data_IF_365797329934
#
_entry.id   IF_365797329934
#
_cell.length_a   1.000
_cell.length_b   1.000
_cell.length_c   1.000
_cell.angle_alpha   90.00
_cell.angle_beta   90.00
_cell.angle_gamma   90.00
#
_symmetry.space_group_name_H-M   'P 1'
#
loop_
_entity.id
_entity.type
_entity.pdbx_description
1 polymer ?
#
# COMPACT_ATOMS: atom_id res chain seq x y z
N UNK A 1 27.55 -7.46 -8.45
CA UNK A 1 26.78 -8.60 -7.37
C UNK A 1 25.54 -7.68 -6.62
N UNK A 2 24.44 -8.61 -6.27
CA UNK A 2 23.66 -8.03 -5.68
C UNK A 2 23.36 -9.41 -4.76
N UNK A 3 22.92 -9.29 -3.69
CA UNK A 3 23.11 -10.55 -2.54
C UNK A 3 21.39 -10.35 -2.33
N UNK A 4 20.61 -11.30 -2.61
CA UNK A 4 19.35 -11.17 -2.22
C UNK A 4 18.83 -12.05 -1.66
N UNK A 5 17.60 -12.75 -1.27
CA UNK A 5 16.65 -13.75 -1.27
C UNK A 5 15.65 -13.74 -2.36
N UNK A 6 15.90 -15.19 -3.09
CA UNK A 6 14.74 -15.77 -3.66
C UNK A 6 13.97 -16.38 -3.67
N UNK A 7 12.50 -16.84 -4.15
CA UNK A 7 11.58 -17.86 -4.50
C UNK A 7 12.51 -18.44 -5.52
N UNK A 8 12.47 -20.02 -5.76
CA UNK A 8 12.47 -21.02 -7.11
C UNK A 8 11.19 -21.41 -7.53
N UNK A 9 10.18 -21.06 -6.83
CA UNK A 9 8.84 -21.98 -6.67
C UNK A 9 7.95 -21.04 -6.25
N UNK A 10 6.36 -21.64 -6.38
CA UNK A 10 5.46 -20.89 -6.08
C UNK A 10 5.51 -21.68 -4.59
N UNK A 11 5.39 -20.71 -3.84
CA UNK A 11 4.83 -20.88 -2.05
C UNK A 11 6.30 -21.66 -1.50
N UNK A 12 7.58 -21.72 -2.12
CA UNK A 12 9.17 -22.32 -1.69
C UNK A 12 9.54 -21.13 -0.76
N UNK A 13 10.48 -21.66 -0.16
CA UNK A 13 11.09 -21.00 1.17
C UNK A 13 12.28 -19.88 0.20
N UNK A 14 12.51 -19.13 0.58
CA UNK A 14 13.34 -17.83 0.26
C UNK A 14 14.81 -18.88 0.67
N UNK A 15 15.64 -18.51 -0.57
CA UNK A 15 16.84 -19.01 -0.24
C UNK A 15 17.97 -17.80 -0.64
N UNK A 16 19.39 -17.91 -0.60
CA UNK A 16 20.31 -16.90 -0.78
C UNK A 16 20.17 -17.18 -2.21
N UNK A 17 20.25 -16.20 -2.72
CA UNK A 17 20.70 -15.77 -4.35
C UNK A 17 20.93 -14.66 -4.78
N UNK A 18 22.60 -14.91 -5.87
CA UNK A 18 23.02 -14.00 -6.23
C UNK A 18 22.72 -13.38 -7.65
N UNK A 19 22.82 -12.31 -8.48
CA UNK A 19 22.56 -12.04 -9.51
C UNK A 19 23.39 -10.46 -10.18
N UNK A 20 23.87 -10.78 -11.03
CA UNK A 20 24.28 -9.50 -11.77
C UNK A 20 23.55 -8.70 -12.46
N UNK A 21 23.39 -7.36 -12.12
CA UNK A 21 21.98 -6.39 -12.41
C UNK A 21 22.12 -5.81 -13.30
N UNK A 22 23.42 -5.97 -14.56
CA UNK A 22 23.89 -5.51 -15.98
C UNK A 22 24.28 -3.90 -15.35
N UNK A 23 24.50 -3.01 -16.78
CA UNK A 23 25.06 -2.00 -16.49
C UNK A 23 23.59 -0.74 -16.05
N UNK A 24 23.88 0.35 -15.39
CA UNK A 24 23.32 1.16 -14.88
C UNK A 24 22.83 2.05 -15.83
N UNK A 25 21.65 1.80 -15.64
CA UNK A 25 20.37 3.59 -17.11
C UNK A 25 20.85 4.42 -16.73
N UNK A 26 21.10 5.60 -18.22
CA UNK A 26 21.09 6.74 -17.72
C UNK A 26 20.18 7.47 -17.03
N UNK A 27 18.97 6.96 -16.58
CA UNK A 27 17.88 7.84 -15.95
C UNK A 27 17.37 6.85 -14.48
N UNK A 28 18.47 5.25 -14.21
CA UNK A 28 18.27 5.14 -13.38
C UNK A 28 18.91 5.38 -12.14
N UNK A 29 18.32 4.73 -11.06
CA UNK A 29 19.58 4.63 -9.29
C UNK A 29 19.46 3.45 -8.94
N UNK A 30 20.95 2.97 -8.39
CA UNK A 30 20.49 1.85 -7.69
C UNK A 30 21.01 2.00 -6.22
N UNK A 31 19.81 1.67 -5.12
CA UNK A 31 19.56 1.93 -4.12
C UNK A 31 20.29 0.57 -3.08
N UNK A 32 21.00 0.99 -1.87
CA UNK A 32 21.43 0.31 -0.71
C UNK A 32 20.05 0.06 -0.11
N UNK A 33 19.71 -1.06 0.47
CA UNK A 33 18.45 -1.51 1.20
C UNK A 33 18.58 -1.69 2.60
N UNK A 34 18.35 -0.61 2.79
CA UNK A 34 18.71 -0.65 4.97
C UNK A 34 17.40 -1.30 5.49
N UNK A 35 16.19 -0.86 4.68
CA UNK A 35 15.00 -1.84 5.31
C UNK A 35 13.71 -2.29 3.79
N UNK A 36 13.08 -3.50 4.32
CA UNK A 36 11.96 -3.50 3.49
C UNK A 36 10.59 -4.01 4.11
N UNK A 37 9.67 -3.48 3.62
CA UNK A 37 7.58 -3.39 4.05
C UNK A 37 8.17 -5.38 3.47
N UNK A 38 6.63 -5.94 4.26
CA UNK A 38 6.66 -7.23 3.59
C UNK A 38 4.81 -6.93 3.52
N UNK A 39 4.18 -7.55 2.38
CA UNK A 39 3.50 -6.64 1.88
C UNK A 39 2.46 -7.94 1.67
N UNK A 40 1.20 -8.06 1.39
CA UNK A 40 0.25 -9.27 1.16
C UNK A 40 0.49 -9.51 -0.34
N UNK A 41 0.72 -8.39 -1.20
CA UNK A 41 1.14 -8.28 -2.48
C UNK A 41 2.47 -9.07 -3.22
N UNK A 42 3.62 -9.10 -1.93
CA UNK A 42 4.86 -10.21 -2.02
C UNK A 42 4.42 -11.40 -2.18
N UNK A 43 3.00 -11.88 -0.95
CA UNK A 43 2.72 -13.16 -0.48
C UNK A 43 2.48 -13.60 -2.07
N UNK A 44 1.10 -12.59 -2.72
CA UNK A 44 0.38 -13.64 -3.38
C UNK A 44 1.37 -13.40 -4.99
N UNK A 45 2.77 -12.50 -4.75
CA UNK A 45 3.29 -12.90 -6.24
C UNK A 45 4.48 -14.15 -5.70
N UNK A 46 4.83 -14.05 -4.56
CA UNK A 46 5.85 -15.70 -4.21
C UNK A 46 4.96 -16.57 -4.48
N UNK A 47 3.91 -16.72 -4.02
CA UNK A 47 2.94 -17.87 -4.27
C UNK A 47 2.21 -18.09 -5.67
N UNK A 48 2.10 -16.67 -6.39
CA UNK A 48 1.58 -17.19 -7.98
C UNK A 48 0.31 -17.16 -7.92
N UNK A 49 -0.76 -16.20 -6.69
CA UNK A 49 -2.03 -16.11 -6.73
C UNK A 49 -2.30 -15.75 -8.12
N UNK A 50 -1.58 -14.47 -8.76
CA UNK A 50 -2.26 -13.55 -9.81
C UNK A 50 -1.32 -13.99 -10.95
N UNK A 51 -0.90 -15.40 -11.13
CA UNK A 51 -0.36 -16.09 -12.12
C UNK A 51 0.59 -15.01 -12.82
N UNK A 52 1.75 -14.57 -12.06
CA UNK A 52 2.25 -13.11 -12.65
C UNK A 52 4.08 -13.59 -12.34
N UNK A 53 4.12 -14.85 -11.71
CA UNK A 53 5.43 -14.73 -11.10
C UNK A 53 6.15 -15.53 -11.73
N UNK A 54 7.36 -14.62 -11.83
CA UNK A 54 8.49 -16.01 -12.51
C UNK A 54 9.94 -15.55 -11.68
N UNK A 55 9.91 -17.36 -11.79
CA UNK A 55 11.11 -17.77 -10.78
C UNK A 55 12.39 -17.90 -11.51
N UNK A 56 14.00 -17.55 -10.99
CA UNK A 56 13.79 -17.32 -9.48
C UNK A 56 13.36 -15.66 -9.23
N UNK A 57 12.49 -15.56 -8.13
CA UNK A 57 12.01 -14.29 -7.75
C UNK A 57 12.16 -13.87 -6.49
N UNK A 58 12.98 -12.69 -6.64
CA UNK A 58 13.22 -11.13 -5.51
C UNK A 58 11.63 -10.57 -5.17
N UNK A 59 11.17 -10.64 -3.95
CA UNK A 59 10.52 -9.65 -3.74
C UNK A 59 10.58 -8.39 -2.97
N UNK A 60 9.40 -8.22 -2.59
CA UNK A 60 10.09 -6.51 -1.50
C UNK A 60 9.63 -5.31 -2.47
N UNK A 61 8.42 -4.67 -2.44
CA UNK A 61 8.33 -3.70 -3.03
C UNK A 61 8.18 -2.09 -2.19
N UNK A 62 8.78 -2.33 -0.87
CA UNK A 62 8.36 -1.68 0.06
C UNK A 62 9.84 -1.00 0.85
N UNK A 63 10.74 -0.49 0.05
CA UNK A 63 11.85 -0.44 -0.11
C UNK A 63 12.28 0.66 1.23
N UNK A 64 12.97 1.15 1.77
CA UNK A 64 13.88 2.42 2.38
C UNK A 64 15.62 1.95 1.76
N UNK A 65 15.79 2.43 1.88
CA UNK A 65 17.13 3.14 1.69
C UNK A 65 18.32 4.16 1.16
N UNK A 66 19.48 3.66 0.44
CA UNK A 66 20.30 5.14 0.33
C UNK A 66 20.85 5.05 -1.17
N UNK A 67 20.67 6.23 -1.93
CA UNK A 67 21.14 5.93 -3.28
C UNK A 67 22.59 5.70 -3.20
N UNK A 68 23.10 5.00 -3.76
CA UNK A 68 24.58 4.26 -3.72
C UNK A 68 24.94 4.47 -4.96
N UNK A 69 24.16 4.35 -6.56
CA UNK A 69 24.56 5.09 -7.58
C UNK A 69 23.79 5.57 -8.68
N UNK A 70 24.54 6.92 -9.12
CA UNK A 70 23.15 7.58 -9.91
C UNK A 70 23.60 7.29 -11.75
N UNK A 71 22.20 7.04 -12.22
CA UNK A 71 22.88 7.39 -13.71
C UNK A 71 23.12 8.90 -14.33
N UNK A 72 23.79 8.57 -15.62
CA UNK A 72 24.45 10.20 -15.91
C UNK A 72 23.45 11.56 -16.24
N UNK A 73 21.92 10.77 -16.46
CA UNK A 73 20.47 11.77 -16.95
C UNK A 73 19.88 12.21 -15.28
N UNK A 74 20.41 11.32 -13.77
CA UNK A 74 19.98 11.52 -12.75
C UNK A 74 20.40 13.06 -12.35
N UNK A 75 19.40 14.45 -12.24
CA UNK A 75 19.59 15.10 -11.51
C UNK A 75 18.70 15.66 -10.21
N UNK A 76 18.17 14.61 -9.81
CA UNK A 76 16.96 15.32 -8.44
C UNK A 76 17.13 14.34 -7.56
N UNK A 77 18.13 13.62 -7.26
CA UNK A 77 18.87 12.47 -6.25
C UNK A 77 20.41 13.15 -6.23
N UNK A 78 20.87 13.03 -5.40
CA UNK A 78 22.56 12.85 -4.88
C UNK A 78 22.69 11.41 -4.15
N UNK A 79 23.80 11.33 -4.42
CA UNK A 79 24.43 9.83 -3.22
C UNK A 79 24.11 10.42 -1.93
N UNK A 80 23.53 9.12 -1.25
CA UNK A 80 22.96 9.05 0.13
C UNK A 80 21.60 9.32 0.81
N UNK A 81 21.07 9.94 -0.14
CA UNK A 81 20.03 10.46 0.32
C UNK A 81 18.85 9.23 -0.25
N UNK A 82 18.64 9.62 1.09
CA UNK A 82 17.70 8.51 1.95
C UNK A 82 16.64 8.55 1.05
N UNK A 83 15.86 7.44 0.05
CA UNK A 83 14.87 7.53 -0.93
C UNK A 83 13.63 5.96 -0.21
N UNK A 84 12.43 5.95 -0.75
CA UNK A 84 11.99 4.97 -0.54
C UNK A 84 11.43 4.82 -2.49
N UNK A 85 11.13 3.14 -2.07
CA UNK A 85 10.52 2.59 -3.65
C UNK A 85 9.64 1.99 -3.25
N UNK A 86 8.33 2.27 -4.14
CA UNK A 86 7.33 1.69 -4.11
C UNK A 86 6.80 0.10 -4.68
N UNK A 87 5.51 0.10 -5.02
CA UNK A 87 5.44 -0.94 -6.26
C UNK A 87 5.54 -0.28 -7.95
N UNK A 88 5.76 0.82 -8.06
CA UNK A 88 6.66 1.01 -9.63
C UNK A 88 7.93 1.18 -9.37
N UNK A 89 8.95 0.41 -10.26
CA UNK A 89 10.30 0.91 -10.21
C UNK A 89 10.63 1.80 -12.02
N UNK A 90 9.43 1.92 -12.62
CA UNK A 90 9.10 3.23 -13.51
C UNK A 90 8.55 2.60 -14.62
N UNK A 91 7.91 3.97 -15.41
CA UNK A 91 7.36 4.61 -15.95
C UNK A 91 7.65 4.99 -17.33
N UNK A 92 6.72 5.19 -18.53
CA UNK A 92 7.58 5.83 -19.81
C UNK A 92 7.70 6.97 -20.03
N UNK A 93 7.13 7.69 -19.29
CA UNK A 93 7.14 9.26 -18.92
C UNK A 93 6.58 9.96 -20.05
N UNK A 94 6.07 9.40 -20.81
CA UNK A 94 5.68 10.06 -22.40
C UNK A 94 4.57 10.31 -22.45
N UNK A 95 3.75 8.91 -22.10
CA UNK A 95 2.00 8.91 -22.08
C UNK A 95 1.47 10.17 -21.88
N UNK A 96 -0.29 10.07 -22.24
CA UNK A 96 -1.24 11.14 -21.56
C UNK A 96 -1.10 11.02 -19.60
N UNK A 97 -0.92 9.67 -19.21
CA UNK A 97 -1.31 9.79 -17.85
C UNK A 97 0.01 9.99 -16.88
N UNK A 98 1.69 9.82 -17.48
CA UNK A 98 2.93 9.99 -17.15
C UNK A 98 3.13 11.93 -17.40
N UNK A 99 2.36 12.25 -18.74
CA UNK A 99 2.77 13.24 -18.64
C UNK A 99 1.79 14.60 -17.61
N UNK A 100 0.53 13.96 -17.46
CA UNK A 100 -0.95 14.11 -16.54
C UNK A 100 -0.30 14.42 -15.11
N UNK A 101 0.70 13.74 -14.64
CA UNK A 101 1.41 13.53 -13.18
C UNK A 101 0.70 12.26 -12.65
N UNK A 102 -0.12 11.46 -13.02
CA UNK A 102 -0.94 10.09 -13.16
C UNK A 102 -0.04 9.08 -13.61
N UNK A 103 1.38 8.87 -12.98
CA UNK A 103 2.29 7.95 -13.65
C UNK A 103 1.99 6.43 -13.13
N UNK A 104 1.06 6.53 -12.07
CA UNK A 104 0.30 5.00 -11.29
C UNK A 104 -0.18 4.48 -12.61
N UNK A 105 -0.88 5.35 -13.37
CA UNK A 105 -2.01 4.55 -14.37
C UNK A 105 -1.01 4.51 -15.55
N UNK A 106 0.09 4.60 -15.93
CA UNK A 106 0.95 4.31 -17.33
C UNK A 106 0.80 2.97 -17.32
N UNK A 107 0.23 2.47 -18.84
CA UNK A 107 -0.30 1.37 -19.58
C UNK A 107 1.24 0.57 -19.34
N UNK A 108 2.50 1.07 -19.32
CA UNK A 108 4.18 0.43 -19.42
C UNK A 108 4.80 0.48 -18.23
N UNK A 109 3.56 0.99 -16.98
CA UNK A 109 4.49 0.85 -15.65
C UNK A 109 5.27 -0.02 -15.58
N UNK A 110 6.58 -0.43 -14.94
CA UNK A 110 7.16 -1.41 -14.61
C UNK A 110 7.36 -1.51 -13.02
N UNK A 111 6.65 -2.86 -12.45
CA UNK A 111 6.39 -2.86 -11.46
C UNK A 111 8.02 -3.72 -10.45
N UNK A 112 7.93 -3.23 -9.67
CA UNK A 112 9.05 -3.28 -8.92
C UNK A 112 9.18 -4.91 -8.66
N UNK A 113 8.37 -5.39 -8.25
CA UNK A 113 8.70 -7.01 -7.86
C UNK A 113 7.89 -8.05 -9.28
N UNK A 114 7.64 -7.35 -10.46
CA UNK A 114 6.40 -8.21 -11.32
C UNK A 114 8.28 -8.11 -12.73
N UNK A 115 8.70 -9.57 -13.07
CA UNK A 115 9.31 -9.30 -13.81
C UNK A 115 10.54 -8.48 -13.63
N UNK A 116 10.73 -8.48 -12.54
CA UNK A 116 11.92 -7.83 -12.08
C UNK A 116 12.32 -8.45 -10.20
N UNK A 117 13.45 -7.82 -10.29
CA UNK A 117 14.16 -8.55 -8.53
C UNK A 117 13.65 -7.23 -7.35
N UNK A 118 13.01 -7.54 -6.22
CA UNK A 118 12.42 -6.51 -5.69
C UNK A 118 13.80 -6.31 -4.44
N UNK A 119 13.29 -5.49 -3.57
CA UNK A 119 13.97 -5.01 -2.14
C UNK A 119 14.53 -5.79 -0.95
N UNK A 120 14.06 -7.51 -1.62
CA UNK A 120 14.87 -8.90 -0.54
C UNK A 120 15.78 -8.95 -1.11
N UNK A 121 16.36 -7.99 -0.72
CA UNK A 121 17.97 -7.72 -1.70
C UNK A 121 19.08 -6.70 -0.85
N UNK A 122 19.99 -6.92 -0.54
CA UNK A 122 21.10 -5.80 -0.73
C UNK A 122 21.27 -4.65 -1.27
N UNK A 123 20.58 -4.60 -2.47
CA UNK A 123 20.64 -3.27 -3.35
C UNK A 123 19.48 -3.56 -4.54
N UNK A 124 18.89 -2.64 -4.49
CA UNK A 124 17.84 -2.18 -5.97
C UNK A 124 17.89 -1.47 -6.91
N UNK A 125 17.48 -1.44 -7.90
CA UNK A 125 17.60 -0.58 -9.14
C UNK A 125 16.15 0.01 -9.67
N UNK A 126 16.02 1.00 -9.96
CA UNK A 126 14.85 1.21 -10.04
C UNK A 126 14.96 2.71 -11.08
N UNK A 127 13.83 3.22 -11.98
CA UNK A 127 14.10 4.77 -12.54
C UNK A 127 14.22 5.47 -11.48
N UNK A 128 15.40 6.95 -11.70
CA UNK A 128 15.24 8.01 -10.76
C UNK A 128 13.66 8.60 -10.17
N UNK A 129 13.01 9.04 -11.46
CA UNK A 129 11.82 9.29 -11.08
C UNK A 129 10.22 8.24 -9.85
N UNK A 130 10.79 7.10 -9.95
CA UNK A 130 10.23 5.81 -9.18
C UNK A 130 11.16 5.69 -7.32
N UNK A 131 12.13 6.62 -7.14
CA UNK A 131 12.57 6.67 -6.02
C UNK A 131 12.59 7.99 -5.23
N UNK A 132 11.65 8.11 -4.34
CA UNK A 132 11.18 9.32 -4.07
C UNK A 132 11.54 9.52 -2.40
N UNK A 133 12.32 10.68 -2.37
CA UNK A 133 13.16 11.54 -1.14
C UNK A 133 11.99 10.93 0.48
N UNK A 134 12.56 10.37 1.27
CA UNK A 134 12.40 10.50 2.65
C UNK A 134 12.52 11.64 3.38
N UNK A 135 10.97 12.43 4.02
CA UNK A 135 11.23 13.72 4.34
C UNK A 135 11.69 13.41 5.52
N UNK A 136 12.51 14.89 6.56
CA UNK A 136 12.41 15.01 7.46
C UNK A 136 11.77 14.80 8.45
N UNK A 137 11.53 14.31 9.64
CA UNK A 137 10.26 13.90 10.40
C UNK A 137 9.35 12.34 10.23
N UNK A 138 9.95 11.55 9.22
CA UNK A 138 9.45 10.27 8.53
C UNK A 138 10.59 9.31 9.38
N UNK A 139 10.37 8.28 9.84
CA UNK A 139 11.03 7.44 10.44
C UNK A 139 11.51 6.27 9.50
N UNK A 140 12.52 6.25 9.07
CA UNK A 140 12.78 5.19 8.58
C UNK A 140 12.73 4.00 7.93
N UNK A 141 13.12 3.47 9.39
CA UNK A 141 12.74 2.27 9.64
C UNK A 141 11.37 1.46 9.85
N UNK A 142 10.27 2.22 9.81
CA UNK A 142 8.72 1.93 9.57
C UNK A 142 8.26 2.29 8.41
N UNK A 143 9.10 3.68 7.87
CA UNK A 143 8.46 3.80 6.72
C UNK A 143 8.13 2.65 5.30
N UNK A 144 8.33 1.97 5.10
CA UNK A 144 8.38 1.14 4.24
C UNK A 144 6.83 1.25 4.08
N UNK A 145 5.91 0.37 4.97
CA UNK A 145 4.42 0.17 4.50
C UNK A 145 3.83 1.69 4.15
N UNK A 146 4.35 2.73 4.03
CA UNK A 146 4.28 4.41 3.57
C UNK A 146 3.92 3.76 2.06
N UNK A 147 4.90 3.21 1.52
CA UNK A 147 5.06 3.34 -0.23
C UNK A 147 4.39 2.15 -0.80
N UNK A 148 3.36 1.60 0.11
CA UNK A 148 2.38 0.65 -0.55
C UNK A 148 0.98 1.13 -0.03
N UNK A 149 0.79 0.36 1.03
CA UNK A 149 -0.22 0.52 2.19
C UNK A 149 -0.30 1.95 2.13
N UNK A 150 0.21 3.17 2.96
CA UNK A 150 -0.31 4.59 2.86
C UNK A 150 -0.36 4.92 1.75
N UNK A 151 0.02 5.54 0.40
CA UNK A 151 -0.07 5.94 -0.30
C UNK A 151 -1.58 5.36 -0.92
N UNK A 152 -1.80 4.00 -0.90
CA UNK A 152 -2.68 3.43 -1.38
C UNK A 152 -4.29 3.53 -0.66
N UNK A 153 -3.99 4.53 0.47
CA UNK A 153 -4.69 4.77 1.37
C UNK A 153 -5.13 6.50 1.32
N UNK A 154 -4.32 7.01 0.69
CA UNK A 154 -4.27 8.23 1.36
C UNK A 154 -4.30 8.97 -0.47
N UNK A 155 -4.36 8.19 -1.51
CA UNK A 155 -4.31 8.19 -2.98
C UNK A 155 -6.14 8.75 -2.95
N UNK A 156 -6.84 7.96 -2.77
CA UNK A 156 -8.07 8.00 -2.78
C UNK A 156 -8.83 9.47 -2.42
N UNK A 157 -7.74 10.07 -1.12
CA UNK A 157 -8.33 11.35 -0.32
C UNK A 157 -8.11 12.84 -1.50
N UNK A 158 -7.25 12.63 -2.00
CA UNK A 158 -6.52 13.47 -3.03
C UNK A 158 -7.93 13.61 -4.18
N UNK A 159 -7.64 11.90 -4.71
CA UNK A 159 -8.63 11.77 -5.50
C UNK A 159 -9.79 12.25 -6.00
N UNK A 160 -10.68 11.92 -4.79
CA UNK A 160 -11.93 12.06 -4.48
C UNK A 160 -12.28 13.98 -3.87
N UNK A 161 -11.11 14.54 -3.73
CA UNK A 161 -11.24 15.81 -3.33
C UNK A 161 -12.48 15.53 -1.76
N UNK A 162 -11.82 14.53 -0.91
CA UNK A 162 -12.88 14.64 0.09
C UNK A 162 -12.50 15.21 1.44
N UNK A 163 -13.52 15.89 1.74
CA UNK A 163 -13.70 17.22 2.49
C UNK A 163 -13.15 16.96 3.90
N UNK A 164 -12.53 17.50 4.48
CA UNK A 164 -12.08 17.10 6.22
C UNK A 164 -13.33 16.94 7.25
N UNK A 165 -14.61 17.30 6.75
CA UNK A 165 -16.21 17.31 7.81
C UNK A 165 -16.67 15.86 7.04
N UNK A 166 -15.87 15.18 5.99
CA UNK A 166 -16.80 13.74 5.29
C UNK A 166 -16.78 12.54 6.55
N UNK A 167 -17.87 11.85 6.29
CA UNK A 167 -17.67 10.54 7.09
C UNK A 167 -17.18 9.89 6.36
N UNK A 168 -16.34 9.43 6.80
CA UNK A 168 -15.97 8.37 5.79
C UNK A 168 -15.65 6.82 7.39
N UNK A 169 -16.16 5.66 6.41
CA UNK A 169 -16.00 4.03 7.27
C UNK A 169 -14.57 3.32 6.65
N UNK A 170 -14.15 2.42 7.21
CA UNK A 170 -13.12 1.65 6.79
C UNK A 170 -13.84 0.31 7.25
N UNK A 171 -13.67 -0.52 6.02
CA UNK A 171 -14.00 -2.01 6.42
C UNK A 171 -12.45 -2.67 6.18
N UNK A 172 -12.33 -3.58 7.36
CA UNK A 172 -11.17 -4.47 7.57
C UNK A 172 -9.83 -3.58 7.83
N UNK A 173 -9.61 -3.86 9.67
CA UNK A 173 -8.55 -2.68 10.24
C UNK A 173 -7.30 -3.77 10.47
N UNK A 174 -6.86 -4.18 9.58
CA UNK A 174 -5.43 -4.61 9.22
C UNK A 174 -4.19 -3.99 8.86
N UNK A 175 -3.67 -4.21 7.97
CA UNK A 175 -2.35 -4.24 7.27
C UNK A 175 -2.53 -2.73 6.71
N UNK A 176 -3.75 -2.78 5.69
CA UNK A 176 -3.92 -1.46 4.95
C UNK A 176 -4.70 -0.17 6.46
N UNK A 177 -6.08 -1.20 6.59
CA UNK A 177 -6.95 -0.40 7.71
C UNK A 177 -6.52 0.46 8.81
N UNK A 178 -5.27 -0.11 8.91
CA UNK A 178 -4.75 0.76 10.48
C UNK A 178 -4.45 2.55 9.91
N UNK A 179 -3.41 2.11 8.82
CA UNK A 179 -3.08 3.36 7.83
C UNK A 179 -4.24 3.99 7.43
N UNK A 180 -5.28 3.44 6.90
CA UNK A 180 -6.15 4.32 6.35
C UNK A 180 -7.40 4.92 7.93
N UNK A 181 -7.21 4.57 9.22
CA UNK A 181 -7.99 5.29 10.03
C UNK A 181 -7.07 6.38 10.71
N UNK A 182 -5.81 6.26 10.99
CA UNK A 182 -4.53 7.42 11.24
C UNK A 182 -4.90 8.30 9.99
N UNK A 183 -4.54 7.97 8.67
CA UNK A 183 -4.45 9.44 7.69
C UNK A 183 -5.93 10.20 7.84
N UNK A 184 -7.01 9.19 7.59
CA UNK A 184 -8.34 9.51 7.90
C UNK A 184 -8.27 10.82 8.81
N UNK A 185 -8.08 10.40 10.73
CA UNK A 185 -7.74 11.26 11.17
C UNK A 185 -7.40 12.60 11.41
N UNK A 186 -6.08 12.26 11.06
CA UNK A 186 -4.99 13.02 10.13
C UNK A 186 -5.85 14.00 9.22
N UNK A 187 -6.57 13.22 8.86
CA UNK A 187 -7.31 14.66 7.66
C UNK A 187 -8.70 15.52 7.86
N UNK A 188 -8.80 15.01 9.41
CA UNK A 188 -10.31 15.35 9.98
C UNK A 188 -11.21 14.67 9.54
N UNK A 189 -11.73 14.05 8.88
CA UNK A 189 -12.82 13.14 8.78
C UNK A 189 -13.49 12.47 10.23
N UNK A 190 -14.74 12.64 10.03
CA UNK A 190 -15.62 11.62 11.27
C UNK A 190 -15.22 9.92 10.74
N UNK A 191 -14.29 9.23 11.68
CA UNK A 191 -13.98 7.80 10.82
C UNK A 191 -14.50 6.97 11.58
N UNK A 192 -15.13 5.90 11.51
CA UNK A 192 -15.75 4.50 11.64
C UNK A 192 -15.25 3.60 10.93
N UNK A 193 -14.87 2.88 12.02
CA UNK A 193 -14.19 1.48 11.64
C UNK A 193 -14.90 0.16 11.66
N UNK A 194 -15.51 -0.69 10.96
CA UNK A 194 -16.30 -1.72 10.74
C UNK A 194 -15.19 -2.85 11.21
N UNK A 195 -15.82 -3.29 12.06
CA UNK A 195 -14.78 -4.67 12.95
C UNK A 195 -15.85 -5.63 13.29
N UNK A 196 -14.99 -6.83 13.08
CA UNK A 196 -16.12 -7.86 13.29
C UNK A 196 -15.31 -8.77 14.90
N UNK A 197 -14.30 -8.35 14.77
CA UNK A 197 -14.15 -8.68 16.89
C UNK A 197 -14.47 -7.38 17.65
N UNK A 198 -14.87 -7.14 18.50
CA UNK A 198 -15.12 -6.75 19.54
C UNK A 198 -14.28 -6.40 20.49
N UNK A 199 -13.06 -7.35 20.68
CA UNK A 199 -12.06 -7.12 21.56
C UNK A 199 -11.17 -6.03 20.73
N UNK A 200 -11.32 -5.93 20.26
CA UNK A 200 -10.19 -4.41 19.13
C UNK A 200 -11.07 -3.54 19.38
N UNK A 201 -11.67 -2.72 19.93
CA UNK A 201 -12.50 -1.54 19.50
C UNK A 201 -11.84 -0.15 20.11
N UNK A 202 -10.87 -0.65 21.84
CA UNK A 202 -10.32 0.39 22.35
C UNK A 202 -9.10 0.17 21.76
N UNK A 203 -8.65 -0.03 21.21
CA UNK A 203 -7.71 -0.33 20.09
C UNK A 203 -7.72 0.70 18.59
N UNK A 204 -8.85 0.18 18.62
CA UNK A 204 -9.00 1.25 16.89
C UNK A 204 -9.73 2.50 17.56
N UNK A 205 -10.49 2.50 18.49
CA UNK A 205 -10.52 4.22 19.55
C UNK A 205 -9.59 4.99 19.42
N UNK A 206 -8.17 4.05 20.19
CA UNK A 206 -7.10 4.77 20.18
C UNK A 206 -6.25 5.02 18.81
N UNK A 207 -6.37 4.49 18.11
CA UNK A 207 -5.55 4.56 16.97
C UNK A 207 -6.28 5.60 16.16
N UNK A 208 -7.78 6.23 16.50
CA UNK A 208 -8.15 7.71 15.97
C UNK A 208 -9.50 7.54 15.17
N UNK A 209 -9.99 6.04 15.32
CA UNK A 209 -11.31 6.14 15.31
C UNK A 209 -12.22 6.64 16.19
N UNK A 210 -13.36 7.18 15.15
CA UNK A 210 -14.44 8.06 16.36
C UNK A 210 -15.57 6.89 16.46
N UNK A 211 -16.06 6.24 15.86
CA UNK A 211 -16.85 4.81 16.00
C UNK A 211 -16.28 3.73 15.73
N UNK A 212 -17.15 2.53 16.64
CA UNK A 212 -16.62 1.35 15.97
C UNK A 212 -17.87 0.84 15.73
N UNK A 213 -18.08 0.02 14.30
CA UNK A 213 -19.41 -0.86 14.21
C UNK A 213 -18.98 -2.41 13.86
N UNK A 214 -19.79 -2.92 14.50
CA UNK A 214 -19.82 -4.31 14.70
C UNK A 214 -20.17 -4.63 13.06
N UNK A 215 -19.42 -5.03 12.35
CA UNK A 215 -19.58 -5.37 10.67
C UNK A 215 -20.34 -7.22 10.92
N UNK A 216 -20.30 -7.67 11.91
CA UNK A 216 -21.32 -9.07 11.85
C UNK A 216 -22.62 -9.00 12.44
N UNK A 217 -23.35 -7.30 12.93
CA UNK A 217 -24.69 -7.41 13.50
C UNK A 217 -25.11 -6.28 12.26
N UNK A 218 -26.24 -7.37 11.52
CA UNK A 218 -27.18 -6.51 10.79
C UNK A 218 -27.83 -4.90 11.08
N UNK A 219 -28.08 -5.20 12.12
CA UNK A 219 -28.99 -4.54 12.81
C UNK A 219 -28.27 -2.98 13.05
N UNK A 220 -26.72 -3.58 13.15
CA UNK A 220 -25.73 -1.93 12.93
C UNK A 220 -25.49 -1.41 12.17
N UNK A 221 -25.65 -2.11 10.74
CA UNK A 221 -25.33 -1.62 9.50
C UNK A 221 -26.62 -1.03 8.99
N UNK A 222 -27.63 -1.83 9.66
CA UNK A 222 -29.09 -1.12 9.19
C UNK A 222 -29.41 0.78 9.99
N UNK A 223 -28.62 0.92 10.72
CA UNK A 223 -29.10 1.91 11.72
C UNK A 223 -27.70 3.15 11.00
N UNK A 224 -26.66 2.43 10.37
CA UNK A 224 -25.77 3.09 9.95
C UNK A 224 -25.93 3.20 8.17
N UNK A 225 -27.45 3.08 7.91
CA UNK A 225 -27.92 2.99 6.50
C UNK A 225 -27.96 4.89 6.11
N UNK A 226 -26.78 5.38 4.90
CA UNK A 226 -27.23 6.90 4.40
C UNK A 226 -26.23 7.48 5.40
N UNK A 227 -25.23 6.72 6.04
CA UNK A 227 -24.75 8.02 6.87
C UNK A 227 -23.00 8.03 6.23
N UNK A 228 -22.29 7.33 5.21
CA UNK A 228 -20.84 7.68 5.14
C UNK A 228 -20.68 8.43 3.49
N UNK A 229 -19.59 8.99 3.23
CA UNK A 229 -19.49 9.81 2.25
C UNK A 229 -18.54 9.07 1.51
N UNK A 230 -17.93 8.53 2.24
CA UNK A 230 -16.49 7.26 1.34
C UNK A 230 -16.72 6.39 2.75
N UNK A 231 -16.53 5.04 1.85
CA UNK A 231 -16.07 3.80 2.52
C UNK A 231 -15.14 3.25 1.33
N UNK A 232 -13.79 2.97 2.55
CA UNK A 232 -12.57 2.60 2.24
C UNK A 232 -12.33 0.67 2.70
N UNK A 233 -12.69 -0.05 1.63
CA UNK A 233 -12.58 -1.22 1.88
C UNK A 233 -11.22 -2.10 1.70
N UNK A 234 -10.90 -2.36 2.91
CA UNK A 234 -9.02 -2.93 2.47
C UNK A 234 -9.31 -4.25 2.77
N UNK A 235 -10.56 -4.93 3.18
CA UNK A 235 -10.58 -6.48 2.78
C UNK A 235 -10.22 -7.23 1.37
N UNK A 236 -9.54 -8.25 1.15
CA UNK A 236 -9.78 -9.05 -0.19
C UNK A 236 -10.78 -10.46 -0.44
N UNK A 237 -11.68 -9.66 0.78
CA UNK A 237 -12.79 -11.57 0.82
C UNK A 237 -13.97 -10.94 0.04
N UNK A 238 -15.18 -11.95 -0.32
CA UNK A 238 -16.56 -11.31 -0.04
C UNK A 238 -17.20 -10.94 0.89
N UNK A 239 -17.76 -10.28 0.60
CA UNK A 239 -18.65 -9.68 1.99
C UNK A 239 -19.89 -9.57 1.21
N UNK A 240 -21.14 -9.39 2.08
CA UNK A 240 -22.50 -8.65 1.32
C UNK A 240 -22.31 -7.45 0.93
N UNK A 241 -21.89 -6.85 -0.08
CA UNK A 241 -21.36 -5.48 -0.55
C UNK A 241 -22.76 -4.54 -0.62
N UNK A 242 -23.70 -4.95 -0.65
CA UNK A 242 -25.10 -4.43 -0.68
C UNK A 242 -25.65 -3.86 0.77
N UNK A 243 -25.88 -4.88 1.24
CA UNK A 243 -25.44 -4.23 2.96
C UNK A 243 -24.56 -2.86 3.14
N UNK A 244 -23.21 -3.04 3.18
CA UNK A 244 -22.44 -1.78 2.72
C UNK A 244 -22.96 -0.85 2.28
N UNK A 245 -23.22 -1.44 0.55
CA UNK A 245 -23.53 0.11 0.05
C UNK A 245 -24.74 0.97 0.95
N UNK A 246 -26.28 0.29 0.99
CA UNK A 246 -26.82 0.83 1.79
C UNK A 246 -26.29 1.97 3.11
N UNK A 247 -25.53 2.04 3.62
CA UNK A 247 -24.97 2.57 4.81
C UNK A 247 -24.17 3.90 3.80
N UNK A 248 -23.89 3.87 2.60
CA UNK A 248 -23.38 5.05 2.42
C UNK A 248 -24.85 6.30 2.24
N UNK A 249 -24.10 7.22 2.00
CA UNK A 249 -24.65 8.80 1.98
C UNK A 249 -25.47 8.88 0.57
N UNK A 250 -26.09 9.76 -0.09
CA UNK A 250 -26.38 10.03 -1.19
C UNK A 250 -25.14 10.73 -2.06
N UNK A 251 -24.80 10.10 -3.49
CA UNK A 251 -23.37 10.61 -3.90
C UNK A 251 -22.15 10.21 -2.99
N UNK A 252 -22.55 9.43 -1.85
CA UNK A 252 -21.49 8.44 -1.63
C UNK A 252 -20.45 7.67 -2.30
N UNK A 253 -19.15 6.74 -2.16
CA UNK A 253 -18.58 6.20 -2.72
C UNK A 253 -18.06 4.87 -1.97
N UNK A 254 -17.98 3.74 -2.12
CA UNK A 254 -17.48 2.61 -1.89
C UNK A 254 -16.56 2.54 -2.72
N UNK A 255 -14.96 2.36 -2.47
CA UNK A 255 -13.65 2.58 -2.76
C UNK A 255 -13.09 1.28 -1.94
N UNK A 256 -12.91 0.04 -3.23
CA UNK A 256 -11.67 -1.36 -3.09
C UNK A 256 -10.34 -0.79 -3.17
N UNK A 257 -9.65 -1.10 -2.24
CA UNK A 257 -8.40 -1.11 -1.60
C UNK A 257 -7.70 -2.20 -2.21
N UNK A 258 -8.53 -3.17 -1.12
CA UNK A 258 -8.00 -4.59 -1.34
C UNK A 258 -8.47 -5.57 -2.49
N UNK A 259 -7.85 -6.17 -2.93
CA UNK A 259 -8.19 -7.49 -4.03
C UNK A 259 -8.83 -8.04 -4.03
N UNK A 260 -10.04 -7.85 -4.23
CA UNK A 260 -11.20 -8.64 -3.83
C UNK A 260 -11.19 -9.79 -5.11
N UNK A 261 -10.96 -11.41 -5.36
CA UNK A 261 -11.01 -11.64 -6.40
C UNK A 261 -12.17 -12.50 -6.92
N UNK A 262 -12.45 -12.72 -6.20
CA UNK A 262 -14.22 -12.77 -6.82
C UNK A 262 -15.47 -11.33 -7.62
N UNK A 263 -16.54 -12.04 -8.10
CA UNK A 263 -17.26 -11.22 -8.91
C UNK A 263 -17.69 -9.95 -7.48
N UNK A 264 -17.92 -8.94 -7.88
CA UNK A 264 -18.88 -7.90 -6.57
C UNK A 264 -20.48 -8.06 -7.01
N UNK A 265 -21.10 -8.91 -6.28
CA UNK A 265 -23.13 -9.00 -6.11
C UNK A 265 -23.29 -7.44 -5.90
N UNK A 266 -23.61 -7.07 -6.77
CA UNK A 266 -23.78 -5.28 -5.98
C UNK A 266 -25.13 -5.16 -7.08
N UNK A 267 -26.18 -5.11 -6.34
CA UNK A 267 -27.58 -4.21 -7.22
C UNK A 267 -27.34 -2.84 -7.85
N UNK A 268 -28.08 -2.66 -9.02
CA UNK A 268 -27.78 -1.49 -9.77
C UNK A 268 -28.86 -0.30 -9.23
N UNK A 269 -29.80 -0.96 -8.41
CA UNK A 269 -30.95 -0.13 -7.34
C UNK A 269 -30.38 0.43 -6.43
N UNK A 270 -29.44 -0.28 -5.75
CA UNK A 270 -28.90 0.55 -5.16
C UNK A 270 -28.17 2.10 -4.94
N UNK A 271 -27.48 1.62 -6.65
CA UNK A 271 -26.57 2.81 -6.42
C UNK A 271 -27.58 3.80 -6.92
N UNK A 272 -28.13 3.40 -7.90
CA UNK A 272 -29.02 4.40 -8.64
C UNK A 272 -29.71 5.58 -7.87
N UNK A 273 -30.43 4.52 -6.54
CA UNK A 273 -31.48 5.47 -6.15
C UNK A 273 -31.05 7.42 -5.29
N UNK A 274 -29.59 7.10 -4.98
CA UNK A 274 -28.92 7.90 -4.21
C UNK A 274 -27.71 8.27 -5.09
N UNK A 275 -27.47 8.19 -6.33
CA UNK A 275 -26.28 8.64 -7.15
C UNK A 275 -25.17 7.80 -6.36
N UNK A 276 -25.23 6.64 -6.20
CA UNK A 276 -23.86 6.08 -5.15
C UNK A 276 -22.75 5.47 -6.52
N UNK A 277 -21.65 5.54 -5.81
CA UNK A 277 -20.22 4.99 -6.95
C UNK A 277 -19.66 4.13 -6.37
N UNK A 278 -19.06 3.37 -7.05
CA UNK A 278 -17.78 1.94 -6.89
C UNK A 278 -16.53 1.81 -7.59
N UNK A 279 -15.82 2.26 -6.73
CA UNK A 279 -14.67 2.60 -7.70
C UNK A 279 -13.35 1.91 -6.86
N UNK A 280 -12.18 1.67 -7.98
CA UNK A 280 -10.68 1.51 -6.61
C UNK A 280 -9.73 2.05 -7.52
N UNK A 281 -8.95 2.15 -6.85
CA UNK A 281 -7.35 2.85 -7.44
C UNK A 281 -5.97 2.27 -7.45
N UNK A 282 -5.27 1.89 -8.11
CA UNK A 282 -3.72 1.12 -7.84
C UNK A 282 -3.05 2.53 -6.70
N UNK A 283 -2.42 2.05 -5.96
CA UNK A 283 -1.55 2.75 -5.25
C UNK A 283 -1.79 4.30 -5.79
N UNK A 284 -0.41 5.11 -5.83
CA UNK A 284 -0.63 6.63 -6.55
C UNK A 284 0.66 7.21 -7.11
N UNK A 285 0.82 8.00 -7.81
CA UNK A 285 1.99 8.51 -8.44
C UNK A 285 3.31 8.92 -7.35
N UNK A 286 4.54 9.22 -8.07
CA UNK A 286 5.85 9.66 -7.24
C UNK A 286 5.37 10.85 -6.97
N UNK A 287 4.62 12.10 -7.28
CA UNK A 287 4.33 13.09 -6.97
C UNK A 287 3.03 12.98 -5.30
N UNK A 288 2.54 12.33 -5.38
CA UNK A 288 1.50 12.18 -4.67
C UNK A 288 1.78 10.93 -3.34
N UNK A 289 2.84 9.91 -3.08
CA UNK A 289 3.61 9.65 -2.85
C UNK A 289 4.32 10.61 -1.90
N UNK A 290 5.03 11.76 -2.58
CA UNK A 290 5.66 12.47 -1.77
C UNK A 290 4.77 13.58 -1.07
N UNK A 291 3.65 14.05 -1.90
CA UNK A 291 2.75 15.01 -0.74
C UNK A 291 2.34 14.03 0.43
N UNK A 292 2.14 12.70 0.14
CA UNK A 292 1.89 11.50 1.21
C UNK A 292 2.58 11.34 2.46
N UNK A 293 3.69 11.39 2.08
CA UNK A 293 5.24 11.37 3.33
C UNK A 293 5.22 12.52 3.76
N UNK A 294 5.24 13.75 3.06
CA UNK A 294 4.93 15.24 4.29
C UNK A 294 4.00 15.29 4.78
N UNK A 295 2.87 14.83 4.68
CA UNK A 295 1.73 14.47 5.39
C UNK A 295 1.97 13.76 6.79
N UNK A 296 2.47 12.70 5.89
CA UNK A 296 2.81 11.78 7.05
C UNK A 296 3.73 12.82 8.39
N UNK A 297 4.84 13.43 7.91
CA UNK A 297 5.61 13.61 8.83
C UNK A 297 5.23 14.69 9.48
N UNK A 298 4.03 15.64 9.13
CA UNK A 298 3.74 16.80 9.23
C UNK A 298 2.57 16.56 10.82
N UNK A 299 1.94 15.00 10.36
CA UNK A 299 0.50 14.32 11.37
C UNK A 299 1.70 13.71 12.02
N UNK A 300 2.82 13.31 12.19
CA UNK A 300 3.35 12.40 12.63
C UNK A 300 2.85 10.78 12.78
N UNK A 301 2.59 10.51 11.50
CA UNK A 301 1.92 9.37 11.02
C UNK A 301 2.80 8.19 11.00
N UNK A 302 3.03 7.29 12.30
CA UNK A 302 4.13 6.14 11.56
C UNK A 302 3.14 4.99 11.78
N UNK A 303 3.44 3.96 10.81
CA UNK A 303 2.74 2.33 10.35
C UNK A 303 3.27 1.87 11.68
N UNK A 304 2.46 0.92 12.40
CA UNK A 304 2.49 0.08 13.73
C UNK A 304 3.15 -1.55 12.87
N UNK A 305 4.56 -1.50 13.10
CA UNK A 305 5.42 -2.47 12.78
C UNK A 305 5.99 -3.60 13.28
N UNK A 306 6.59 -4.64 13.24
CA UNK A 306 7.04 -5.71 13.79
C UNK A 306 8.09 -5.77 12.84
N UNK A 307 9.70 -5.84 13.71
CA UNK A 307 10.99 -5.71 12.82
C UNK A 307 11.10 -7.53 12.59
N UNK A 308 12.43 -7.71 12.03
CA UNK A 308 13.18 -9.06 11.53
C UNK A 308 14.06 -8.66 10.49
N UNK A 309 15.21 -8.72 11.25
CA UNK A 309 16.73 -9.05 10.57
C UNK A 309 16.09 -9.50 8.77
N UNK A 310 17.16 -9.12 8.16
CA UNK A 310 16.75 -9.76 6.40
C UNK A 310 17.36 -11.83 6.91
N UNK A 311 17.82 -12.09 7.69
CA UNK A 311 18.30 -13.77 8.06
C UNK A 311 17.16 -14.30 8.20
N UNK A 312 16.47 -13.53 9.14
CA UNK A 312 14.94 -14.13 9.72
C UNK A 312 13.68 -13.60 8.38
N UNK A 313 13.90 -13.58 7.28
CA UNK A 313 12.79 -13.12 6.52
C UNK A 313 11.84 -14.33 5.92
N UNK A 314 12.34 -15.50 6.38
CA UNK A 314 11.35 -16.81 5.76
C UNK A 314 10.25 -16.83 7.54
N UNK A 315 10.83 -16.64 8.33
CA UNK A 315 9.97 -16.18 9.55
C UNK A 315 8.81 -15.17 8.94
N UNK A 316 9.70 -13.96 9.01
CA UNK A 316 8.99 -13.06 8.63
C UNK A 316 7.55 -12.59 7.51
N UNK A 317 8.28 -13.49 6.21
CA UNK A 317 6.86 -13.83 4.93
C UNK A 317 6.11 -14.83 5.85
N UNK A 318 6.30 -16.24 6.23
CA UNK A 318 4.84 -16.79 7.28
C UNK A 318 4.14 -16.05 8.24
N UNK A 319 4.87 -15.22 8.92
CA UNK A 319 4.03 -14.17 10.03
C UNK A 319 2.93 -13.23 8.82
N UNK A 320 3.49 -12.82 7.71
CA UNK A 320 2.24 -12.08 7.02
C UNK A 320 1.11 -12.97 6.35
N UNK A 321 1.70 -14.02 5.54
CA UNK A 321 0.94 -15.91 4.78
C UNK A 321 -0.05 -15.64 6.23
N UNK A 322 -0.08 -16.15 7.10
CA UNK A 322 -0.99 -16.42 8.36
C UNK A 322 -1.92 -15.12 8.62
N UNK A 323 -1.39 -13.86 8.57
CA UNK A 323 -2.03 -13.08 8.69
C UNK A 323 -2.20 -12.40 10.28
N UNK A 324 -0.90 -12.87 10.76
CA UNK A 324 -0.67 -12.58 12.45
C UNK A 324 -0.28 -11.50 12.66
N UNK A 325 0.16 -10.53 11.77
CA UNK A 325 1.23 -9.15 12.06
C UNK A 325 0.00 -8.14 12.83
N UNK A 326 0.79 -7.32 13.99
CA UNK A 326 0.36 -5.63 14.56
C UNK A 326 1.18 -4.75 14.13
N UNK A 327 0.93 -4.16 12.61
CA UNK A 327 -0.07 -4.80 11.76
C UNK A 327 0.56 -5.00 9.96
N UNK A 328 1.88 -4.38 10.57
CA UNK A 328 3.03 -4.57 9.35
C UNK A 328 4.15 -5.27 9.99
N UNK A 329 5.19 -6.16 8.85
CA UNK A 329 6.06 -6.21 8.96
C UNK A 329 7.20 -5.86 7.96
N UNK A 330 8.32 -5.53 9.00
CA UNK A 330 9.72 -4.84 8.23
C UNK A 330 11.07 -5.35 8.46
N UNK A 331 11.37 -6.06 7.25
CA UNK A 331 12.55 -6.38 7.36
C UNK A 331 13.94 -5.24 7.61
N UNK A 332 15.03 -5.56 8.38
CA UNK A 332 15.95 -4.29 8.50
C UNK A 332 17.67 -5.05 8.92
N UNK A 333 18.26 -4.09 8.13
CA UNK A 333 19.84 -4.66 8.16
C UNK A 333 20.72 -3.52 9.66
#
# INVERSE_FOLDING_TARGET
MINAYAAFEAKGQLKPYEYEPGELGAFDVEIDVDHCGICHSDISMLDNDWGRAKYPMVAGHEVIGRVSKLGSHVSHLALGDVVGLGWHSGYCQSCRMCMGGDHNLCSTAKGTIVGRHGGFADKVRAQAISAVKIPAGVNPATAGPLLCGGITVYNPLVQFDISPQSKVAVIGVGGLGHMAVMFLKAWGCEVTAFSSNASKTDELLQMGAHHVLNSKDPEALKKAAGSFDLILSTVNVKLDWNAYVSTLAPKGRLHFLGAVLEPLDIGVFGLMGQQRTISSSPVGSPRVISDMLEFAALHKIEPIVERFGFEQINEAVEMVRSGSPRFRVVLSR
#
